data_IF_213913939972
#
_entry.id   IF_213913939972
#
_cell.length_a   1.000
_cell.length_b   1.000
_cell.length_c   1.000
_cell.angle_alpha   90.00
_cell.angle_beta   90.00
_cell.angle_gamma   90.00
#
_symmetry.space_group_name_H-M   'P 1'
#
loop_
_entity.id
_entity.type
_entity.pdbx_description
1 polymer ?
#
# COMPACT_ATOMS: atom_id res chain seq x y z
N UNK A 1 19.78 -10.19 1.07
CA UNK A 1 19.30 -9.15 1.66
C UNK A 1 18.99 -8.03 1.26
N UNK A 2 17.65 -7.36 0.90
CA UNK A 2 17.24 -5.73 0.41
C UNK A 2 18.45 -4.57 1.58
N UNK A 3 18.47 -3.72 0.58
CA UNK A 3 19.82 -2.87 1.51
C UNK A 3 18.45 -1.76 1.87
N UNK A 4 19.14 -2.02 2.91
CA UNK A 4 18.58 -0.66 4.47
C UNK A 4 18.57 0.48 3.93
N UNK A 5 16.81 0.87 3.48
CA UNK A 5 16.31 2.18 2.96
C UNK A 5 16.70 3.17 4.07
N UNK A 6 17.61 4.15 3.91
CA UNK A 6 17.41 4.88 4.43
C UNK A 6 16.22 6.29 4.40
N UNK A 7 15.61 6.53 5.42
CA UNK A 7 14.48 7.56 4.82
C UNK A 7 14.69 8.86 5.92
N UNK A 8 16.03 8.99 6.45
CA UNK A 8 16.44 10.13 6.99
C UNK A 8 16.27 11.75 5.99
N UNK A 9 15.90 12.16 7.13
CA UNK A 9 15.43 14.27 6.32
C UNK A 9 13.90 14.00 5.40
N UNK A 10 13.88 12.67 5.17
CA UNK A 10 12.51 13.08 3.98
C UNK A 10 11.14 13.48 4.67
N UNK A 11 10.42 14.01 3.96
CA UNK A 11 8.69 14.49 4.21
C UNK A 11 7.83 13.58 4.07
N UNK A 12 6.65 13.36 4.88
CA UNK A 12 5.57 12.45 4.45
C UNK A 12 4.72 12.95 4.41
N UNK A 13 3.79 13.95 4.10
CA UNK A 13 2.71 14.90 4.67
C UNK A 13 3.43 15.33 5.38
N UNK A 14 3.01 15.71 6.75
CA UNK A 14 3.18 17.00 7.77
C UNK A 14 4.29 16.38 8.83
N UNK A 15 4.75 14.72 8.54
CA UNK A 15 5.60 14.17 9.30
C UNK A 15 7.19 14.20 8.52
N UNK A 16 8.63 14.76 9.18
CA UNK A 16 9.50 14.98 8.55
C UNK A 16 10.17 13.99 9.75
N UNK A 17 11.27 12.99 9.00
CA UNK A 17 12.16 11.87 9.41
C UNK A 17 13.25 12.22 9.65
N UNK A 18 12.98 12.67 11.03
CA UNK A 18 14.69 12.86 12.04
C UNK A 18 15.62 11.86 11.86
N UNK A 19 15.35 10.29 12.29
CA UNK A 19 16.50 9.56 12.43
C UNK A 19 15.33 8.22 12.92
N UNK A 20 16.53 6.90 12.75
CA UNK A 20 16.07 5.40 12.75
C UNK A 20 16.09 5.51 14.22
N UNK A 21 14.35 4.97 14.29
CA UNK A 21 13.81 4.22 15.63
C UNK A 21 14.65 2.84 15.92
N UNK A 22 14.43 2.44 16.91
CA UNK A 22 14.94 0.70 18.00
C UNK A 22 13.63 0.03 17.07
N UNK A 23 14.74 -0.71 15.81
CA UNK A 23 13.27 -1.90 15.65
C UNK A 23 12.64 -3.09 16.16
N UNK A 24 11.50 -3.10 16.13
CA UNK A 24 11.03 -4.00 16.78
C UNK A 24 9.55 -5.24 16.71
N UNK A 25 9.96 -5.94 16.37
CA UNK A 25 9.31 -7.13 15.59
C UNK A 25 9.82 -7.18 13.94
N UNK A 26 11.29 -7.27 13.90
CA UNK A 26 11.77 -7.08 12.78
C UNK A 26 11.48 -5.95 11.62
N UNK A 27 10.79 -4.97 12.38
CA UNK A 27 9.70 -3.88 11.49
C UNK A 27 11.05 -2.35 11.70
N UNK A 28 11.41 -2.06 10.87
CA UNK A 28 12.19 -0.52 10.58
C UNK A 28 11.33 0.91 10.75
N UNK A 29 11.21 1.01 11.73
CA UNK A 29 11.03 2.74 12.48
C UNK A 29 11.88 3.69 12.24
N UNK A 30 10.66 4.47 12.30
CA UNK A 30 11.28 5.73 12.16
C UNK A 30 11.24 7.09 13.15
N UNK A 31 11.51 7.79 13.65
CA UNK A 31 11.38 8.98 14.60
C UNK A 31 10.98 10.04 13.41
N UNK A 32 10.11 10.47 13.53
CA UNK A 32 9.57 11.97 12.60
C UNK A 32 8.64 12.76 13.18
N UNK A 33 9.04 14.19 13.40
CA UNK A 33 8.19 15.35 13.98
C UNK A 33 7.28 15.57 12.84
N UNK A 34 6.19 15.81 13.44
CA UNK A 34 5.05 16.65 12.85
C UNK A 34 5.41 18.45 12.53
N UNK A 35 5.58 18.95 11.70
CA UNK A 35 5.67 19.97 11.28
C UNK A 35 4.30 20.92 11.01
N UNK A 36 3.45 20.42 11.82
CA UNK A 36 2.21 20.75 12.36
C UNK A 36 2.04 20.66 13.69
N UNK A 37 1.93 20.03 14.21
CA UNK A 37 1.77 19.76 16.11
C UNK A 37 3.23 20.37 16.43
N UNK A 38 4.41 19.93 16.27
CA UNK A 38 5.71 20.08 16.56
C UNK A 38 6.00 18.86 17.01
N UNK A 39 5.10 18.31 17.63
CA UNK A 39 5.33 16.64 18.42
C UNK A 39 6.02 15.60 17.43
N UNK A 40 6.84 14.66 17.98
CA UNK A 40 7.67 13.75 17.94
C UNK A 40 6.36 12.28 17.32
N UNK A 41 7.02 11.43 16.87
CA UNK A 41 5.94 10.45 15.84
C UNK A 41 6.97 9.39 15.57
N UNK A 42 6.68 8.29 16.23
CA UNK A 42 7.43 7.06 15.46
C UNK A 42 6.56 6.31 14.35
N UNK A 43 7.09 6.50 13.00
CA UNK A 43 6.17 5.85 12.42
C UNK A 43 7.11 4.54 11.55
N UNK A 44 6.78 3.95 11.21
CA UNK A 44 6.79 1.91 9.76
C UNK A 44 7.42 2.52 8.51
N UNK A 45 8.52 2.07 8.15
CA UNK A 45 8.66 2.63 6.76
C UNK A 45 7.39 2.26 5.99
N UNK A 46 6.67 0.97 6.21
CA UNK A 46 5.90 0.68 5.00
C UNK A 46 4.89 1.65 5.37
N UNK A 47 4.42 1.87 6.72
CA UNK A 47 3.24 3.26 6.66
C UNK A 47 3.73 4.40 6.21
N UNK A 48 5.16 4.88 6.18
CA UNK A 48 5.48 6.25 5.41
C UNK A 48 5.01 5.83 3.87
N UNK A 49 5.92 5.20 3.10
CA UNK A 49 5.69 5.20 2.02
C UNK A 49 4.74 5.02 1.53
N UNK A 50 3.85 4.18 2.44
CA UNK A 50 2.54 3.92 1.47
C UNK A 50 1.33 5.01 1.68
N UNK A 51 1.60 5.69 2.39
CA UNK A 51 1.02 7.40 2.50
C UNK A 51 -0.09 6.83 3.83
N UNK A 52 -0.19 5.80 4.29
CA UNK A 52 -0.91 5.49 5.78
C UNK A 52 -0.80 6.39 6.85
N UNK A 53 0.79 6.87 6.70
CA UNK A 53 1.41 7.69 8.22
C UNK A 53 1.65 9.26 7.56
N UNK A 54 0.45 9.85 7.62
CA UNK A 54 1.13 11.26 7.09
C UNK A 54 0.93 12.29 8.23
N UNK A 55 0.62 12.06 9.56
CA UNK A 55 0.61 13.06 10.48
C UNK A 55 0.62 11.93 11.89
N UNK A 56 1.07 13.03 12.86
CA UNK A 56 1.52 12.81 13.97
C UNK A 56 -0.10 12.47 14.69
N UNK A 57 0.45 10.95 15.30
CA UNK A 57 -1.10 10.59 16.40
C UNK A 57 -1.39 11.61 17.00
N UNK A 58 -1.21 12.85 17.60
CA UNK A 58 -1.59 14.02 18.12
C UNK A 58 -2.84 14.21 17.15
N UNK A 59 -2.15 14.49 15.85
CA UNK A 59 -3.35 15.09 14.77
C UNK A 59 -4.20 14.07 14.57
N UNK A 60 -3.30 12.85 14.62
CA UNK A 60 -4.58 12.04 14.03
C UNK A 60 -5.45 11.63 14.59
N UNK A 61 -5.47 11.80 16.02
CA UNK A 61 -6.20 11.22 17.14
C UNK A 61 -7.64 12.27 17.71
N UNK A 62 -7.75 13.34 17.12
CA UNK A 62 -8.53 14.22 17.49
C UNK A 62 -9.98 14.52 16.06
N UNK A 63 -9.56 12.88 15.10
CA UNK A 63 -10.78 13.05 14.23
C UNK A 63 -11.58 12.12 14.76
N UNK A 64 -12.11 12.16 15.49
CA UNK A 64 -13.88 11.32 15.81
C UNK A 64 -14.15 11.26 14.87
N UNK A 65 -15.53 10.46 14.48
CA UNK A 65 -16.65 10.22 13.89
C UNK A 65 -17.65 10.35 14.18
N UNK A 66 -18.41 11.99 14.20
CA UNK A 66 -19.53 12.06 14.81
C UNK A 66 -20.90 12.21 14.01
N UNK A 67 -22.19 12.00 14.17
CA UNK A 67 -23.31 11.86 12.99
C UNK A 67 -23.10 13.60 12.28
N UNK A 68 -22.93 14.64 12.56
CA UNK A 68 -22.09 15.54 11.46
C UNK A 68 -21.56 15.18 10.62
N UNK A 69 -20.12 14.38 10.90
CA UNK A 69 -19.39 13.73 9.82
C UNK A 69 -20.00 12.83 9.13
N UNK A 70 -20.82 11.86 9.56
CA UNK A 70 -21.50 10.79 8.73
C UNK A 70 -22.78 11.51 7.48
N UNK A 71 -23.38 12.77 8.22
CA UNK A 71 -24.08 13.06 7.15
C UNK A 71 -23.51 13.94 6.08
N UNK A 72 -21.90 14.57 6.28
CA UNK A 72 -21.40 15.16 5.07
C UNK A 72 -20.70 13.98 4.16
N UNK A 73 -20.20 12.59 4.89
CA UNK A 73 -20.16 11.83 4.22
C UNK A 73 -21.27 10.91 3.02
N UNK A 74 -22.85 10.76 3.85
CA UNK A 74 -23.80 10.49 3.17
C UNK A 74 -24.04 11.74 1.89
N UNK A 75 -23.84 12.95 2.26
CA UNK A 75 -24.57 14.14 1.10
C UNK A 75 -23.59 14.03 0.19
N UNK A 76 -22.28 13.88 0.17
CA UNK A 76 -21.25 13.88 -0.92
C UNK A 76 -20.72 12.59 -1.80
N UNK A 77 -21.35 11.29 -0.80
CA UNK A 77 -21.35 10.83 -1.78
C UNK A 77 -22.69 10.58 -2.51
N UNK A 78 -23.88 10.91 -2.63
CA UNK A 78 -24.86 11.06 -2.98
C UNK A 78 -24.74 11.80 -4.05
N UNK A 79 -23.70 12.71 -4.38
CA UNK A 79 -23.27 13.57 -5.02
C UNK A 79 -22.10 13.03 -6.02
N UNK A 80 -21.79 11.71 -5.81
CA UNK A 80 -21.11 10.95 -6.57
C UNK A 80 -19.78 11.63 -6.10
N UNK A 81 -19.06 12.28 -5.34
CA UNK A 81 -17.75 12.65 -4.62
C UNK A 81 -16.59 11.29 -4.29
N UNK A 82 -15.73 11.16 -4.90
CA UNK A 82 -14.49 10.13 -4.55
C UNK A 82 -14.47 9.98 -2.90
N UNK A 83 -13.76 8.82 -2.21
CA UNK A 83 -13.40 8.94 -0.78
C UNK A 83 -12.31 10.04 -0.51
N UNK A 84 -11.42 10.23 -1.62
CA UNK A 84 -10.42 11.40 -1.51
C UNK A 84 -11.08 12.83 -1.25
N UNK A 85 -11.76 12.78 -2.34
CA UNK A 85 -12.45 14.50 -2.64
C UNK A 85 -13.23 14.77 -0.46
N UNK A 86 -13.94 13.72 0.10
CA UNK A 86 -15.01 13.56 0.67
C UNK A 86 -13.58 13.68 2.25
N UNK A 87 -12.67 13.15 2.01
CA UNK A 87 -11.49 12.98 2.99
C UNK A 87 -10.39 14.21 2.87
N UNK A 88 -10.45 14.96 1.98
CA UNK A 88 -10.07 16.34 1.71
C UNK A 88 -10.77 17.50 2.61
N UNK A 89 -12.31 17.17 2.69
CA UNK A 89 -13.16 18.45 2.91
C UNK A 89 -13.01 18.04 4.88
N UNK A 90 -13.06 16.74 5.48
CA UNK A 90 -13.09 16.14 6.58
C UNK A 90 -11.87 16.56 7.39
N UNK A 91 -10.80 16.96 6.52
CA UNK A 91 -9.17 16.57 6.58
C UNK A 91 -8.68 15.33 7.42
N UNK A 92 -8.65 13.74 6.83
CA UNK A 92 -8.61 12.49 7.73
C UNK A 92 -8.05 11.91 6.00
N UNK A 93 -7.70 10.98 6.92
CA UNK A 93 -7.64 9.77 5.41
C UNK A 93 -8.08 9.20 4.92
N UNK A 94 -8.02 9.12 3.60
CA UNK A 94 -8.89 8.50 2.40
C UNK A 94 -9.90 6.96 2.78
N UNK A 95 -8.15 6.37 3.45
CA UNK A 95 -9.03 5.05 4.16
C UNK A 95 -10.16 4.98 5.35
N UNK A 96 -9.99 6.17 5.84
CA UNK A 96 -10.83 6.62 6.76
C UNK A 96 -12.06 6.51 6.74
N UNK A 97 -12.33 7.37 5.23
CA UNK A 97 -13.58 7.13 5.00
C UNK A 97 -14.29 6.17 4.26
N UNK A 98 -13.45 5.71 3.21
CA UNK A 98 -13.12 4.33 2.67
C UNK A 98 -14.48 3.08 3.65
N UNK A 99 -13.77 2.78 4.72
CA UNK A 99 -13.88 2.26 6.30
C UNK A 99 -15.76 2.51 6.94
N UNK A 100 -15.28 3.87 7.16
CA UNK A 100 -16.75 4.61 7.11
C UNK A 100 -18.41 4.13 6.05
N UNK A 101 -17.32 4.68 4.72
CA UNK A 101 -18.52 4.47 3.66
C UNK A 101 -18.97 3.21 4.17
N UNK A 102 -18.39 2.03 3.83
CA UNK A 102 -18.85 1.00 4.12
C UNK A 102 -19.76 0.62 5.42
N UNK A 103 -19.13 0.90 6.63
CA UNK A 103 -19.91 0.64 7.65
C UNK A 103 -21.48 1.41 7.84
N UNK A 104 -21.32 2.82 6.61
CA UNK A 104 -22.56 3.39 6.21
C UNK A 104 -23.91 2.69 5.10
N UNK A 105 -22.91 1.66 4.91
CA UNK A 105 -23.79 1.11 3.89
C UNK A 105 -23.77 1.74 2.20
N UNK A 106 -23.18 2.87 2.30
CA UNK A 106 -22.86 3.64 1.47
C UNK A 106 -21.69 3.59 -0.01
N UNK A 107 -21.46 2.17 0.20
CA UNK A 107 -19.93 1.68 -0.61
C UNK A 107 -21.29 1.40 -2.26
N UNK A 108 -20.48 1.81 -2.83
CA UNK A 108 -20.69 1.15 -4.67
C UNK A 108 -20.63 0.00 -4.26
N UNK A 109 -21.33 -0.83 -3.85
CA UNK A 109 -22.02 -2.44 -4.78
C UNK A 109 -22.52 -1.96 -5.92
N UNK A 110 -21.31 -1.68 -7.29
CA UNK A 110 -22.02 -2.11 -8.10
C UNK A 110 -22.40 -3.35 -8.01
N UNK A 111 -24.28 -4.10 -8.27
CA UNK A 111 -24.14 -5.17 -8.36
C UNK A 111 -23.86 -6.16 -9.38
N UNK A 112 -23.77 -5.15 -10.15
CA UNK A 112 -22.54 -5.68 -11.48
C UNK A 112 -21.31 -5.89 -11.49
N UNK A 113 -20.12 -5.58 -10.30
CA UNK A 113 -19.16 -5.56 -10.01
C UNK A 113 -18.60 -6.96 -10.49
N UNK A 114 -18.78 -7.14 -12.00
CA UNK A 114 -18.34 -8.44 -12.66
C UNK A 114 -16.87 -7.82 -13.03
N UNK A 115 -15.84 -8.16 -12.75
CA UNK A 115 -14.71 -7.80 -13.19
C UNK A 115 -14.90 -7.52 -15.16
N UNK A 116 -14.19 -6.78 -15.77
CA UNK A 116 -14.62 -6.33 -17.36
C UNK A 116 -14.16 -7.29 -17.87
N UNK A 117 -13.23 -8.49 -17.31
CA UNK A 117 -12.91 -9.68 -18.07
C UNK A 117 -12.92 -10.93 -16.61
N UNK A 118 -13.64 -12.12 -16.94
CA UNK A 118 -13.37 -13.00 -15.39
C UNK A 118 -11.49 -12.90 -15.26
N UNK A 119 -11.57 -13.15 -14.03
CA UNK A 119 -9.82 -13.16 -14.05
C UNK A 119 -8.91 -14.27 -14.93
N UNK A 120 -9.70 -15.23 -15.30
CA UNK A 120 -8.71 -16.44 -16.31
C UNK A 120 -8.94 -16.07 -17.39
N UNK A 121 -10.00 -14.70 -18.32
CA UNK A 121 -9.63 -14.50 -19.42
C UNK A 121 -8.57 -13.40 -19.47
N UNK A 122 -8.47 -12.31 -18.66
CA UNK A 122 -7.45 -11.40 -18.13
C UNK A 122 -6.58 -11.24 -19.05
N UNK A 123 -6.22 -10.78 -20.46
CA UNK A 123 -5.40 -11.15 -21.26
C UNK A 123 -3.50 -10.98 -20.73
N UNK A 124 -3.33 -10.55 -19.34
CA UNK A 124 -2.76 -9.54 -18.46
C UNK A 124 -2.06 -11.24 -17.52
N UNK A 125 -3.02 -11.81 -17.57
CA UNK A 125 -2.95 -13.15 -16.54
C UNK A 125 -2.69 -14.37 -17.27
N UNK A 126 -3.21 -13.79 -18.09
CA UNK A 126 -3.10 -15.31 -19.16
C UNK A 126 -1.27 -15.78 -19.36
N UNK A 127 -0.97 -14.02 -19.69
CA UNK A 127 0.22 -13.64 -20.54
C UNK A 127 1.51 -13.77 -19.13
N UNK A 128 1.03 -13.75 -18.23
CA UNK A 128 2.09 -13.82 -16.78
C UNK A 128 2.05 -15.08 -16.00
N UNK A 129 0.99 -15.71 -16.48
CA UNK A 129 1.00 -17.86 -16.14
C UNK A 129 1.36 -18.50 -17.25
N UNK A 130 1.34 -17.67 -18.29
CA UNK A 130 2.05 -18.69 -19.15
C UNK A 130 3.39 -19.21 -18.72
N UNK A 131 3.31 -20.82 -19.58
CA UNK A 131 4.79 -20.90 -19.44
C UNK A 131 5.96 -20.11 -20.05
N UNK A 132 7.22 -20.24 -19.38
CA UNK A 132 7.96 -19.25 -20.49
C UNK A 132 9.48 -19.62 -19.94
N UNK A 133 10.34 -19.71 -20.45
CA UNK A 133 11.68 -20.05 -21.18
C UNK A 133 12.82 -19.28 -20.19
N UNK A 134 13.31 -19.84 -19.33
CA UNK A 134 14.76 -18.64 -18.93
C UNK A 134 15.87 -19.40 -18.85
N UNK A 135 16.67 -18.41 -18.34
CA UNK A 135 18.33 -18.70 -18.10
C UNK A 135 18.40 -18.43 -16.24
N UNK A 136 18.76 -19.27 -15.67
CA UNK A 136 19.53 -19.68 -14.40
C UNK A 136 20.82 -18.42 -14.35
N UNK A 137 20.22 -17.65 -13.55
CA UNK A 137 21.39 -16.71 -13.06
C UNK A 137 22.53 -17.44 -12.60
N UNK A 138 22.31 -18.37 -11.67
CA UNK A 138 23.38 -18.98 -10.71
C UNK A 138 24.36 -20.05 -11.74
N UNK A 139 23.43 -20.89 -12.32
CA UNK A 139 23.72 -21.98 -13.02
C UNK A 139 24.33 -22.01 -14.48
N UNK A 140 23.23 -20.87 -14.87
CA UNK A 140 23.23 -20.71 -16.11
C UNK A 140 22.59 -21.61 -17.01
N UNK A 141 22.08 -22.92 -16.57
CA UNK A 141 21.34 -23.43 -16.83
C UNK A 141 19.79 -23.30 -17.77
N UNK A 142 19.23 -23.18 -19.18
CA UNK A 142 18.40 -22.75 -19.41
C UNK A 142 17.08 -23.93 -18.55
N UNK A 143 16.03 -23.32 -18.62
CA UNK A 143 14.97 -23.78 -17.86
C UNK A 143 13.33 -23.68 -18.10
N UNK A 144 12.61 -24.50 -17.98
CA UNK A 144 10.97 -23.75 -18.47
C UNK A 144 10.20 -23.79 -17.21
N UNK A 145 10.01 -21.80 -17.10
CA UNK A 145 9.42 -21.59 -16.07
C UNK A 145 7.71 -22.20 -16.28
N UNK A 146 7.04 -22.62 -14.98
CA UNK A 146 5.54 -23.33 -15.22
C UNK A 146 4.52 -21.53 -15.14
N UNK A 147 5.37 -20.38 -14.73
CA UNK A 147 4.85 -18.89 -15.03
C UNK A 147 5.52 -18.02 -15.01
N UNK A 148 5.56 -16.81 -15.57
CA UNK A 148 6.36 -15.79 -15.60
C UNK A 148 6.30 -14.94 -14.07
N UNK A 149 5.69 -15.45 -12.70
CA UNK A 149 5.76 -15.25 -11.29
C UNK A 149 6.99 -16.43 -10.92
N UNK A 150 6.90 -17.55 -11.17
CA UNK A 150 8.10 -18.65 -10.56
C UNK A 150 9.72 -17.89 -11.60
N UNK A 151 10.26 -17.69 -10.05
CA UNK A 151 11.62 -17.41 -11.03
C UNK A 151 12.67 -18.39 -10.20
N UNK A 152 12.33 -19.52 -9.38
CA UNK A 152 13.00 -20.44 -8.88
C UNK A 152 13.57 -21.50 -10.30
N UNK A 153 14.58 -22.45 -10.15
CA UNK A 153 15.46 -22.94 -11.33
C UNK A 153 15.33 -24.26 -10.31
N UNK A 154 14.86 -25.18 -10.62
CA UNK A 154 14.00 -26.72 -10.13
C UNK A 154 15.52 -27.16 -9.57
N UNK A 155 16.70 -27.51 -10.33
CA UNK A 155 18.15 -27.53 -10.09
C UNK A 155 18.54 -27.12 -8.76
N UNK A 156 18.27 -25.74 -8.90
CA UNK A 156 19.26 -25.24 -7.71
C UNK A 156 18.16 -24.25 -6.62
N UNK A 157 17.04 -24.66 -6.19
CA UNK A 157 16.35 -24.15 -5.71
C UNK A 157 17.02 -23.99 -4.31
N UNK A 158 16.04 -23.09 -2.68
CA UNK A 158 15.16 -22.37 -2.98
C UNK A 158 15.70 -20.63 -2.62
N UNK A 159 17.46 -20.45 -3.26
CA UNK A 159 18.30 -19.45 -3.00
C UNK A 159 17.95 -18.42 -4.15
N UNK A 160 17.81 -19.49 -5.37
CA UNK A 160 18.42 -18.37 -6.53
C UNK A 160 17.97 -17.24 -6.97
N UNK A 161 18.93 -16.03 -6.83
CA UNK A 161 18.43 -15.22 -7.20
C UNK A 161 18.00 -15.04 -8.69
N UNK A 162 16.82 -14.23 -8.60
CA UNK A 162 15.92 -14.27 -9.51
C UNK A 162 16.40 -14.56 -11.00
N UNK A 163 15.58 -15.69 -11.84
CA UNK A 163 16.45 -16.06 -13.24
C UNK A 163 15.87 -14.92 -14.54
N UNK A 164 16.46 -14.37 -14.99
CA UNK A 164 16.09 -13.34 -16.32
C UNK A 164 15.42 -13.93 -17.40
N UNK A 165 14.74 -12.76 -18.11
CA UNK A 165 14.03 -12.96 -19.23
C UNK A 165 15.20 -13.45 -20.40
N UNK A 166 14.60 -14.38 -21.14
CA UNK A 166 16.26 -14.83 -22.00
C UNK A 166 14.80 -14.30 -23.80
#
# INVERSE_FOLDING_TARGET
MAPLLDLKGQTFGHLKVIERAPSHNNLVRWNCVCMKCGGDHVATTFGLRRGETIQCAACQGLFKWDDEKDQIVQDMKAGGKAAKEIAAVLGCNPVSVHRRVEKLGLSDKREDKKLRLDPDESPFRKYMNAPCTRKCLECGKMFNAQSRFNRLCFTCSPIAHGAAFV
#
